data_IF_295021802549
#
_entry.id   IF_295021802549
#
_cell.length_a   1.000
_cell.length_b   1.000
_cell.length_c   1.000
_cell.angle_alpha   90.00
_cell.angle_beta   90.00
_cell.angle_gamma   90.00
#
_symmetry.space_group_name_H-M   'P 1'
#
loop_
_entity.id
_entity.type
_entity.pdbx_description
1 polymer ?
#
# COMPACT_ATOMS: atom_id res chain seq x y z
N UNK A 1 -6.85 -9.51 11.04
CA UNK A 1 -6.14 -8.95 10.15
C UNK A 1 -6.66 -8.37 9.51
N UNK A 2 -5.34 -7.26 9.05
CA UNK A 2 -6.28 -5.96 8.20
C UNK A 2 -4.85 -5.53 6.67
N UNK A 3 -5.51 -5.75 5.83
CA UNK A 3 -4.48 -5.79 4.48
C UNK A 3 -4.70 -4.60 3.94
N UNK A 4 -3.93 -3.92 2.77
CA UNK A 4 -4.33 -3.35 1.80
C UNK A 4 -4.68 -1.35 1.67
N UNK A 5 -3.62 -0.71 1.09
CA UNK A 5 -3.75 0.48 0.55
C UNK A 5 -3.14 0.54 -0.77
N UNK A 6 -3.83 1.36 -1.64
CA UNK A 6 -4.01 1.65 -3.35
C UNK A 6 -3.45 3.31 -3.06
N UNK A 7 -2.28 3.12 -4.31
CA UNK A 7 -2.45 4.80 -4.72
C UNK A 7 -2.02 5.02 -6.38
N UNK A 8 -2.19 6.35 -6.38
CA UNK A 8 -2.49 6.53 -7.78
C UNK A 8 -1.61 8.29 -8.57
N UNK A 9 -2.13 8.90 -9.65
CA UNK A 9 -0.83 9.86 -10.05
C UNK A 9 -1.42 11.25 -9.74
N UNK A 10 -0.57 12.20 -10.07
CA UNK A 10 -0.10 13.15 -10.97
C UNK A 10 1.15 14.33 -10.79
N UNK A 11 1.89 15.36 -11.21
CA UNK A 11 2.56 15.23 -12.81
C UNK A 11 2.93 16.46 -12.92
N UNK A 12 3.61 16.10 -14.30
CA UNK A 12 4.75 17.41 -14.86
C UNK A 12 6.02 17.83 -14.36
N UNK A 13 7.30 18.52 -15.25
CA UNK A 13 8.47 18.90 -14.68
C UNK A 13 9.42 18.56 -13.87
N UNK A 14 10.64 18.15 -13.68
CA UNK A 14 11.79 19.02 -14.37
C UNK A 14 12.60 18.71 -13.54
N UNK A 15 12.87 18.50 -12.32
CA UNK A 15 14.05 18.35 -11.42
C UNK A 15 14.92 17.28 -11.34
N UNK A 16 15.78 17.18 -10.70
CA UNK A 16 17.21 15.91 -10.44
C UNK A 16 16.85 15.28 -9.20
N UNK A 17 16.41 15.65 -7.93
CA UNK A 17 16.17 14.82 -6.37
C UNK A 17 14.20 15.29 -5.88
N UNK A 18 13.97 14.62 -5.50
CA UNK A 18 12.67 14.25 -4.56
C UNK A 18 12.60 15.75 -3.84
N UNK A 19 13.16 16.55 -3.14
CA UNK A 19 13.53 17.54 -2.09
C UNK A 19 13.66 18.72 -3.07
N UNK A 20 14.14 18.72 -4.13
CA UNK A 20 13.59 19.70 -5.45
C UNK A 20 12.05 19.89 -5.09
N UNK A 21 11.11 19.18 -4.90
CA UNK A 21 9.92 19.49 -5.33
C UNK A 21 8.76 20.27 -4.63
N UNK A 22 9.28 20.52 -3.03
CA UNK A 22 8.81 21.47 -2.24
C UNK A 22 7.30 21.24 -1.72
N UNK A 23 6.66 18.98 -1.27
CA UNK A 23 5.78 18.85 -0.81
C UNK A 23 6.10 18.50 0.46
N UNK A 24 4.14 18.56 1.08
CA UNK A 24 4.24 18.08 2.41
C UNK A 24 5.65 16.65 2.51
N UNK A 25 5.88 16.47 3.52
CA UNK A 25 7.15 15.59 3.93
C UNK A 25 7.93 14.99 2.81
N UNK A 26 8.60 15.88 1.65
CA UNK A 26 9.37 15.46 0.36
C UNK A 26 10.84 15.65 1.55
N UNK A 27 10.94 15.89 2.84
CA UNK A 27 12.27 15.89 3.79
C UNK A 27 12.50 14.49 4.37
N UNK A 28 11.35 13.84 4.38
CA UNK A 28 11.37 12.04 4.47
C UNK A 28 11.54 11.60 3.21
N UNK A 29 11.75 11.54 2.28
CA UNK A 29 11.82 11.57 0.61
C UNK A 29 13.27 10.72 0.46
N UNK A 30 13.60 9.51 0.20
CA UNK A 30 15.05 9.23 -0.24
C UNK A 30 14.60 8.47 -1.70
N UNK A 31 16.06 8.65 -2.47
CA UNK A 31 16.06 8.94 -4.02
C UNK A 31 15.48 7.15 -4.21
N UNK A 32 14.97 7.03 -5.31
CA UNK A 32 14.53 5.42 -5.80
C UNK A 32 15.35 4.62 -5.58
N UNK A 33 15.78 3.49 -5.54
CA UNK A 33 16.15 2.04 -5.70
C UNK A 33 15.20 1.12 -5.64
N UNK A 34 15.48 0.56 -7.45
CA UNK A 34 14.46 -0.38 -7.79
C UNK A 34 15.40 -1.51 -8.07
N UNK A 35 15.08 -2.26 -6.81
CA UNK A 35 16.10 -3.16 -6.94
C UNK A 35 16.23 -4.96 -7.80
N UNK A 36 14.82 -4.99 -8.51
CA UNK A 36 14.72 -6.15 -9.48
C UNK A 36 14.67 -5.55 -11.36
N UNK A 37 14.41 -3.77 -10.80
CA UNK A 37 14.29 -3.53 -12.66
C UNK A 37 15.65 -4.15 -13.54
N UNK A 38 16.11 -5.26 -13.69
CA UNK A 38 16.97 -5.58 -14.38
C UNK A 38 17.71 -7.23 -14.21
N UNK A 39 18.62 -7.12 -14.98
CA UNK A 39 19.51 -8.61 -14.99
C UNK A 39 20.95 -8.40 -13.91
N UNK A 40 20.61 -7.21 -13.35
CA UNK A 40 21.92 -6.92 -12.16
C UNK A 40 21.42 -6.49 -10.88
N UNK A 41 21.81 -7.32 -10.09
CA UNK A 41 21.50 -6.91 -8.48
C UNK A 41 22.72 -6.36 -8.11
N UNK A 42 22.69 -4.71 -8.20
CA UNK A 42 23.12 -3.93 -7.73
C UNK A 42 23.11 -3.43 -6.23
N UNK A 43 24.30 -4.50 -5.61
CA UNK A 43 24.09 -3.90 -3.83
C UNK A 43 24.41 -2.71 -3.36
N UNK A 44 23.27 -2.13 -2.88
CA UNK A 44 23.31 -1.11 -1.54
C UNK A 44 22.11 -1.53 -0.93
N UNK A 45 21.69 -2.09 0.07
CA UNK A 45 21.00 -2.44 1.04
C UNK A 45 19.40 -2.51 0.79
N UNK A 46 19.53 -3.33 -0.33
CA UNK A 46 18.24 -4.62 -0.36
C UNK A 46 18.66 -5.76 -1.30
N UNK A 47 17.42 -6.84 -1.22
CA UNK A 47 18.23 -8.11 -1.90
C UNK A 47 16.98 -8.30 -2.97
N UNK A 48 16.85 -8.67 -4.27
CA UNK A 48 16.09 -9.16 -5.22
C UNK A 48 16.50 -10.33 -5.32
N UNK A 49 15.66 -11.13 -4.80
CA UNK A 49 14.92 -12.85 -5.31
C UNK A 49 14.40 -13.09 -6.62
N UNK A 50 14.69 -13.70 -6.90
CA UNK A 50 13.94 -14.50 -8.11
C UNK A 50 13.93 -16.14 -7.95
N UNK A 51 12.58 -16.44 -7.87
CA UNK A 51 12.46 -17.92 -7.44
C UNK A 51 11.13 -18.75 -8.33
N UNK A 52 10.98 -19.99 -7.92
CA UNK A 52 10.08 -21.03 -8.35
C UNK A 52 9.43 -21.57 -7.22
N UNK A 53 7.76 -20.43 -7.06
CA UNK A 53 7.49 -20.86 -6.01
C UNK A 53 5.80 -21.78 -6.97
N UNK A 54 5.74 -22.97 -6.66
CA UNK A 54 4.32 -23.97 -6.94
C UNK A 54 4.32 -23.52 -8.51
N UNK A 55 5.13 -23.67 -9.86
CA UNK A 55 5.28 -23.53 -11.12
C UNK A 55 4.76 -21.59 -11.42
N UNK A 56 5.29 -20.97 -9.69
CA UNK A 56 5.16 -19.47 -10.42
C UNK A 56 6.30 -18.88 -10.54
N UNK A 57 7.07 -17.86 -11.08
CA UNK A 57 8.24 -17.13 -11.40
C UNK A 57 7.63 -16.10 -9.53
N UNK A 58 8.14 -16.25 -8.56
CA UNK A 58 8.40 -14.97 -7.58
C UNK A 58 9.52 -14.08 -8.05
N UNK A 59 9.13 -12.62 -8.11
CA UNK A 59 10.14 -11.55 -7.92
C UNK A 59 10.18 -10.90 -6.24
N UNK A 60 10.97 -11.15 -5.79
CA UNK A 60 10.72 -10.38 -4.46
C UNK A 60 12.06 -9.33 -3.91
N UNK A 61 11.84 -8.36 -3.63
CA UNK A 61 12.19 -6.89 -3.04
C UNK A 61 12.65 -7.20 -1.62
N UNK A 62 13.77 -7.58 -0.73
CA UNK A 62 13.84 -7.33 0.35
C UNK A 62 14.32 -5.80 0.63
N UNK A 63 13.32 -4.77 1.42
CA UNK A 63 13.28 -3.44 1.51
C UNK A 63 14.24 -3.64 2.93
N UNK A 64 13.84 -4.17 3.95
CA UNK A 64 13.75 -4.07 5.09
C UNK A 64 13.60 -5.44 5.94
N UNK A 65 14.43 -6.06 7.25
CA UNK A 65 14.77 -7.52 7.55
C UNK A 65 14.09 -7.39 9.11
N UNK A 66 14.13 -6.03 9.99
CA UNK A 66 13.88 -5.69 10.95
C UNK A 66 12.91 -4.52 10.77
N UNK A 67 11.74 -3.83 11.08
CA UNK A 67 10.74 -5.19 10.91
C UNK A 67 10.85 -5.57 9.16
N UNK A 68 10.31 -6.71 9.25
CA UNK A 68 9.99 -7.21 7.60
C UNK A 68 9.43 -6.39 6.63
N UNK A 69 10.22 -5.79 6.11
CA UNK A 69 9.73 -4.80 4.59
C UNK A 69 9.33 -5.38 3.36
N UNK A 70 8.99 -6.25 2.69
CA UNK A 70 8.90 -7.07 1.30
C UNK A 70 8.21 -6.66 0.26
N UNK A 71 8.47 -6.71 -0.98
CA UNK A 71 7.90 -5.92 -2.16
C UNK A 71 7.72 -7.03 -3.01
N UNK A 72 6.70 -8.05 -3.52
CA UNK A 72 6.40 -9.17 -4.44
C UNK A 72 6.21 -8.20 -6.20
N UNK A 73 7.27 -8.53 -6.94
CA UNK A 73 7.02 -7.10 -7.79
C UNK A 73 6.32 -8.19 -8.78
N UNK A 74 4.93 -7.68 -9.87
CA UNK A 74 4.36 -8.07 -10.34
C UNK A 74 3.14 -9.15 -10.10
N UNK A 75 3.10 -9.35 -8.99
CA UNK A 75 2.39 -10.55 -8.07
C UNK A 75 1.23 -10.86 -8.42
N UNK A 76 0.45 -9.98 -8.69
CA UNK A 76 -1.19 -9.74 -9.18
C UNK A 76 -1.04 -9.11 -10.95
N UNK A 77 -2.25 -10.08 -11.25
CA UNK A 77 -1.85 -10.25 -12.74
C UNK A 77 -2.16 -8.98 -13.79
N UNK A 78 -2.03 -8.22 -14.43
CA UNK A 78 -2.08 -6.53 -15.24
C UNK A 78 -3.49 -6.71 -16.04
N UNK A 79 -4.14 -7.88 -16.17
CA UNK A 79 -5.38 -8.73 -16.69
C UNK A 79 -6.24 -7.96 -15.58
N UNK A 80 -6.30 -8.46 -14.12
CA UNK A 80 -7.03 -8.55 -13.15
C UNK A 80 -7.07 -6.84 -12.67
N UNK A 81 -5.55 -6.16 -12.43
CA UNK A 81 -5.12 -5.03 -12.32
C UNK A 81 -6.51 -3.41 -13.39
N UNK A 82 -6.46 -4.29 -14.19
CA UNK A 82 -6.99 -3.60 -15.24
C UNK A 82 -8.80 -3.45 -14.92
N UNK A 83 -8.88 -4.96 -14.74
CA UNK A 83 -10.35 -4.77 -14.22
C UNK A 83 -10.67 -4.41 -12.98
N UNK A 84 -10.12 -4.61 -12.10
CA UNK A 84 -10.69 -4.08 -10.31
C UNK A 84 -10.22 -2.50 -10.82
N UNK A 85 -9.57 -1.69 -11.68
CA UNK A 85 -9.84 -0.45 -11.99
C UNK A 85 -11.06 -0.18 -12.38
N UNK A 86 -11.40 -0.66 -13.88
CA UNK A 86 -12.79 -0.50 -14.28
C UNK A 86 -14.00 -0.81 -13.37
N UNK A 87 -14.09 -1.74 -12.39
CA UNK A 87 -14.98 -1.99 -11.40
C UNK A 87 -15.16 -1.03 -10.60
N UNK A 88 -13.54 -0.31 -10.11
CA UNK A 88 -13.40 1.15 -9.33
C UNK A 88 -14.21 1.76 -9.63
N UNK A 89 -13.46 2.30 -10.80
CA UNK A 89 -14.04 3.54 -11.76
C UNK A 89 -15.83 3.53 -12.24
N UNK A 90 -16.42 2.70 -12.17
CA UNK A 90 -17.66 2.57 -12.68
C UNK A 90 -18.37 2.58 -11.14
N UNK A 91 -17.58 2.67 -9.95
CA UNK A 91 -18.36 2.94 -8.50
C UNK A 91 -18.32 4.47 -8.06
N UNK A 92 -18.55 4.51 -6.88
CA UNK A 92 -18.31 6.23 -6.31
C UNK A 92 -17.65 6.19 -5.42
N UNK A 93 -16.08 6.59 -5.43
CA UNK A 93 -15.50 7.12 -4.20
C UNK A 93 -15.81 8.27 -3.37
N UNK A 94 -15.58 8.41 -2.18
CA UNK A 94 -15.57 9.34 -1.03
C UNK A 94 -14.60 9.65 -0.35
N UNK A 95 -14.31 10.95 -0.11
CA UNK A 95 -13.46 11.77 0.34
C UNK A 95 -13.31 10.82 2.31
N UNK A 96 -12.01 10.54 1.91
CA UNK A 96 -11.80 9.84 3.57
C UNK A 96 -11.90 11.02 4.73
N UNK A 97 -12.40 10.75 5.38
CA UNK A 97 -12.81 11.14 7.03
C UNK A 97 -11.86 10.70 8.07
N UNK A 98 -11.13 11.20 9.22
CA UNK A 98 -10.51 10.63 10.03
C UNK A 98 -11.15 10.85 11.49
N UNK A 99 -11.24 9.92 12.19
CA UNK A 99 -11.71 9.46 13.37
C UNK A 99 -10.79 9.88 14.36
N UNK A 100 -10.43 11.64 15.16
CA UNK A 100 -9.69 12.18 16.08
C UNK A 100 -10.21 10.83 17.48
N UNK A 101 -9.00 11.76 17.89
CA UNK A 101 -8.44 10.70 19.70
C UNK A 101 -9.59 10.95 20.00
N UNK A 102 -11.11 11.48 20.11
CA UNK A 102 -11.96 11.16 21.42
C UNK A 102 -13.72 11.06 20.33
N UNK A 103 -13.45 10.34 19.19
CA UNK A 103 -14.39 9.98 18.03
C UNK A 103 -15.01 11.60 17.70
N UNK A 104 -14.43 12.77 17.77
CA UNK A 104 -14.62 13.74 17.03
C UNK A 104 -14.12 13.20 15.38
N UNK A 105 -15.26 13.61 14.72
CA UNK A 105 -15.13 13.39 13.07
C UNK A 105 -14.15 14.78 12.98
N UNK A 106 -12.84 14.35 12.17
CA UNK A 106 -11.94 15.50 12.06
C UNK A 106 -12.09 15.40 10.15
N UNK A 107 -12.39 16.50 9.76
CA UNK A 107 -13.20 17.04 8.46
C UNK A 107 -12.11 16.49 7.38
N UNK A 108 -12.24 16.67 6.25
CA UNK A 108 -12.46 16.34 5.05
C UNK A 108 -10.28 17.24 4.82
N UNK A 109 -10.21 18.02 5.43
CA UNK A 109 -8.70 18.92 5.25
C UNK A 109 -8.16 18.51 6.62
N UNK A 110 -7.76 17.47 6.95
CA UNK A 110 -6.75 17.20 8.14
C UNK A 110 -5.70 17.02 7.27
N UNK A 111 -4.39 17.38 8.53
CA UNK A 111 -3.25 17.80 8.27
C UNK A 111 -2.41 16.39 8.18
N UNK A 112 -3.46 15.06 7.88
CA UNK A 112 -2.89 13.77 8.56
C UNK A 112 -2.84 13.14 7.35
N UNK A 113 -4.35 13.00 6.30
CA UNK A 113 -4.37 12.33 4.92
C UNK A 113 -5.34 13.20 4.66
N UNK A 114 -5.18 13.09 2.90
CA UNK A 114 -5.82 13.72 2.18
C UNK A 114 -5.98 12.48 1.52
N UNK A 115 -6.90 11.63 1.18
CA UNK A 115 -7.02 11.02 0.23
C UNK A 115 -8.53 10.31 -0.18
N UNK A 116 -9.31 10.09 -1.21
CA UNK A 116 -10.48 9.79 -1.89
C UNK A 116 -10.50 8.24 -1.57
N UNK A 117 -11.64 7.03 -1.59
CA UNK A 117 -11.49 6.22 -1.20
C UNK A 117 -13.03 5.48 -1.02
N UNK A 118 -13.32 4.06 -0.96
CA UNK A 118 -14.34 3.07 -0.94
C UNK A 118 -13.57 1.83 0.11
N UNK A 119 -14.77 0.95 0.19
CA UNK A 119 -14.69 -0.71 0.87
C UNK A 119 -15.09 -1.22 -0.23
N UNK A 120 -14.26 -2.67 -0.60
CA UNK A 120 -14.63 -3.76 -1.57
C UNK A 120 -14.93 -4.51 -0.84
N UNK A 121 -15.95 -5.19 0.13
CA UNK A 121 -15.97 -7.04 0.42
C UNK A 121 -15.53 -7.85 -0.58
N UNK A 122 -14.61 -8.32 0.31
CA UNK A 122 -13.89 -9.98 -0.54
C UNK A 122 -14.14 -10.47 -1.48
N UNK A 123 -15.27 -10.69 -1.26
CA UNK A 123 -16.17 -11.39 -2.05
C UNK A 123 -17.53 -11.05 -2.86
N UNK A 124 -17.47 -9.43 -3.36
CA UNK A 124 -18.66 -8.72 -3.87
C UNK A 124 -18.54 -8.95 -4.93
N UNK A 125 -17.66 -8.68 -5.90
CA UNK A 125 -17.13 -9.44 -7.33
C UNK A 125 -16.79 -10.32 -7.58
N UNK A 126 -16.56 -10.42 -8.83
CA UNK A 126 -15.38 -11.81 -9.63
C UNK A 126 -13.64 -11.32 -9.14
N UNK A 127 -13.29 -9.59 -9.43
CA UNK A 127 -12.46 -9.18 -9.49
C UNK A 127 -12.20 -9.16 -8.09
N UNK A 128 -12.76 -8.38 -6.91
CA UNK A 128 -12.48 -8.85 -5.72
C UNK A 128 -11.98 -10.26 -5.12
N UNK A 129 -12.54 -11.11 -5.39
CA UNK A 129 -12.82 -12.74 -5.02
C UNK A 129 -11.49 -13.62 -5.93
N UNK A 130 -11.09 -12.60 -6.82
CA UNK A 130 -9.73 -13.28 -7.90
C UNK A 130 -8.49 -12.57 -7.27
N UNK A 131 -8.76 -11.61 -6.90
CA UNK A 131 -7.74 -10.77 -5.91
C UNK A 131 -7.27 -11.15 -4.52
N UNK A 132 -8.34 -11.46 -4.10
CA UNK A 132 -8.37 -12.41 -2.47
C UNK A 132 -7.77 -13.82 -2.84
N UNK A 133 -7.96 -14.57 -3.84
CA UNK A 133 -7.14 -16.08 -3.77
C UNK A 133 -6.13 -15.70 -4.78
N UNK A 134 -5.74 -14.35 -5.40
CA UNK A 134 -4.19 -14.25 -5.52
C UNK A 134 -2.94 -14.23 -4.33
N UNK A 135 -3.81 -13.33 -3.64
CA UNK A 135 -2.84 -12.77 -2.18
C UNK A 135 -2.97 -14.14 -1.30
N UNK A 136 -4.30 -14.71 -1.12
CA UNK A 136 -4.20 -16.31 -0.12
C UNK A 136 -3.01 -16.85 -0.49
N UNK A 137 -2.64 -16.96 -1.95
CA UNK A 137 -1.59 -17.76 -2.14
C UNK A 137 -0.23 -17.38 -2.69
N UNK A 138 -0.33 -15.66 -1.93
CA UNK A 138 1.21 -15.16 -2.12
C UNK A 138 2.02 -15.04 -0.54
N UNK A 139 1.03 -14.25 0.08
CA UNK A 139 0.75 -14.26 1.65
C UNK A 139 0.61 -15.87 2.72
N UNK A 140 1.19 -16.56 2.38
CA UNK A 140 0.39 -18.39 3.05
C UNK A 140 0.87 -18.57 4.56
N UNK A 141 1.86 -17.70 4.92
CA UNK A 141 1.61 -17.29 6.35
C UNK A 141 0.72 -16.81 6.84
N UNK A 142 -0.31 -16.10 6.54
CA UNK A 142 -1.25 -15.32 6.49
C UNK A 142 -2.88 -15.71 6.54
N UNK A 143 -3.70 -15.76 7.53
CA UNK A 143 -4.86 -16.60 7.44
C UNK A 143 -5.80 -15.09 6.76
N UNK A 144 -5.91 -14.67 5.67
CA UNK A 144 -7.24 -14.10 5.21
C UNK A 144 -8.64 -14.10 5.42
N UNK A 145 -8.90 -15.27 6.09
CA UNK A 145 -10.37 -15.31 6.32
C UNK A 145 -10.88 -14.02 7.97
N UNK A 146 -9.75 -13.52 8.15
CA UNK A 146 -9.61 -12.71 9.27
C UNK A 146 -9.35 -11.11 8.52
N UNK A 147 -9.21 -11.03 7.46
CA UNK A 147 -9.12 -9.76 6.74
C UNK A 147 -10.47 -8.93 6.87
N UNK A 148 -9.99 -8.14 7.23
CA UNK A 148 -11.44 -6.55 6.47
C UNK A 148 -11.28 -6.61 5.09
N UNK A 149 -12.47 -5.88 4.85
CA UNK A 149 -12.36 -5.99 3.42
C UNK A 149 -11.58 -5.22 2.79
N UNK A 150 -11.14 -4.62 1.42
CA UNK A 150 -10.37 -4.11 0.49
C UNK A 150 -10.65 -3.02 0.84
N UNK A 151 -9.50 -1.84 1.72
CA UNK A 151 -9.69 -0.77 1.61
C UNK A 151 -9.05 0.15 -0.05
N UNK A 152 -9.55 0.44 -0.52
CA UNK A 152 -10.18 1.02 -1.79
C UNK A 152 -9.39 2.47 -1.88
N UNK A 153 -8.68 3.31 -2.44
CA UNK A 153 -7.85 3.98 -2.35
C UNK A 153 -7.73 5.12 -3.33
N UNK A 154 -7.87 6.26 -3.26
CA UNK A 154 -7.22 7.44 -4.09
C UNK A 154 -6.68 8.53 -4.01
N UNK A 155 -5.84 9.21 -3.98
CA UNK A 155 -4.95 9.79 -3.52
C UNK A 155 -4.60 10.97 -4.83
N UNK A 156 -5.17 12.28 -4.89
CA UNK A 156 -4.95 13.08 -6.14
C UNK A 156 -3.65 13.51 -5.94
N UNK A 157 -3.47 15.23 -6.90
CA UNK A 157 -2.18 15.66 -6.90
C UNK A 157 -2.34 17.07 -5.53
N UNK A 158 -1.19 16.13 -4.26
CA UNK A 158 -0.96 17.12 -3.41
C UNK A 158 -2.27 15.89 -2.29
N UNK A 159 -2.48 14.84 -2.54
CA UNK A 159 -3.04 13.94 -1.91
C UNK A 159 -1.59 13.16 -1.05
N UNK A 160 -1.78 12.68 0.34
CA UNK A 160 -0.90 12.18 0.97
C UNK A 160 -1.51 11.64 2.15
N UNK A 161 -0.69 10.80 3.20
CA UNK A 161 -1.02 9.78 4.54
C UNK A 161 0.04 10.52 5.02
N UNK A 162 0.63 10.87 6.24
CA UNK A 162 1.27 10.77 6.79
C UNK A 162 2.08 9.82 7.36
N UNK A 163 3.41 9.41 8.40
CA UNK A 163 3.67 8.20 8.60
C UNK A 163 3.30 8.22 9.97
N UNK A 164 2.20 6.65 10.30
CA UNK A 164 1.09 6.35 10.98
C UNK A 164 1.85 4.57 10.97
N UNK A 165 1.05 4.30 12.34
CA UNK A 165 1.14 2.47 12.57
C UNK A 165 -0.61 1.79 12.20
N UNK A 166 -0.01 0.91 11.84
CA UNK A 166 -1.25 0.66 11.00
C UNK A 166 -2.28 -0.27 12.05
N UNK A 167 -1.19 -0.86 13.56
CA UNK A 167 -1.47 -1.51 14.46
C UNK A 167 -2.62 -0.20 15.34
N UNK A 168 -3.61 -1.10 15.89
CA UNK A 168 -4.74 -0.57 17.14
C UNK A 168 -4.10 -0.85 18.19
N UNK A 169 -3.82 1.25 18.71
CA UNK A 169 -2.96 1.07 19.87
C UNK A 169 -4.22 0.61 20.97
N UNK A 170 -3.91 -0.02 21.80
CA UNK A 170 -4.46 -0.73 23.10
C UNK A 170 -4.84 0.32 24.32
N UNK A 171 -4.41 1.64 24.05
CA UNK A 171 -4.13 2.28 25.09
C UNK A 171 -5.37 3.83 24.65
N UNK A 172 -5.60 3.54 23.15
CA UNK A 172 -6.56 4.73 22.72
C UNK A 172 -8.20 3.74 22.06
N UNK A 173 -8.08 2.37 21.67
CA UNK A 173 -9.17 1.91 21.45
C UNK A 173 -10.01 1.56 22.02
N UNK A 174 -11.50 1.07 21.88
CA UNK A 174 -12.14 0.71 23.50
C UNK A 174 -11.84 -0.88 23.87
N UNK A 175 -12.12 -1.46 24.53
CA UNK A 175 -11.39 -2.67 24.96
C UNK A 175 -12.06 -4.17 24.47
N UNK A 176 -13.45 -3.61 24.20
CA UNK A 176 -14.15 -4.63 23.13
C UNK A 176 -14.37 -4.86 21.71
N UNK A 177 -13.42 -3.15 21.02
CA UNK A 177 -13.48 -3.79 19.95
C UNK A 177 -11.72 -4.63 19.09
N UNK A 178 -11.05 -4.17 20.20
CA UNK A 178 -9.76 -5.72 20.12
C UNK A 178 -10.39 -6.85 20.77
N UNK A 179 -10.85 -7.08 21.91
CA UNK A 179 -11.62 -8.69 22.07
C UNK A 179 -12.53 -8.50 21.09
N UNK A 180 -13.24 -8.31 19.82
CA UNK A 180 -13.98 -8.77 19.00
C UNK A 180 -13.13 -8.92 17.69
N UNK A 181 -12.09 -7.86 17.32
CA UNK A 181 -11.51 -8.07 16.09
C UNK A 181 -9.93 -8.36 16.09
N UNK A 182 -9.09 -8.47 17.27
CA UNK A 182 -8.07 -8.60 17.91
C UNK A 182 -7.04 -7.43 16.87
N UNK A 183 -6.09 -7.68 16.80
CA UNK A 183 -5.26 -6.74 16.51
C UNK A 183 -4.50 -6.93 15.15
N UNK A 184 -3.95 -5.93 14.54
CA UNK A 184 -3.18 -6.03 12.88
C UNK A 184 -1.44 -6.87 12.53
N UNK A 185 -1.94 -7.40 12.53
CA UNK A 185 0.34 -7.78 12.79
C UNK A 185 0.66 -7.79 11.58
N UNK A 186 0.30 -7.54 10.10
CA UNK A 186 1.00 -7.14 8.87
C UNK A 186 -0.17 -6.47 8.09
N UNK A 187 0.62 -5.50 7.01
CA UNK A 187 0.23 -4.62 6.00
C UNK A 187 0.67 -5.31 4.69
N UNK A 188 -0.25 -5.62 3.43
CA UNK A 188 0.10 -6.10 2.12
C UNK A 188 0.21 -4.71 1.33
N UNK A 189 0.19 -4.22 0.34
CA UNK A 189 -0.03 -2.85 -0.15
C UNK A 189 -0.12 -3.11 -1.72
N UNK A 190 -1.32 -3.32 -2.35
CA UNK A 190 -1.52 -4.11 -4.03
C UNK A 190 -1.37 -2.39 -4.50
N UNK A 191 -0.33 -2.19 -5.51
CA UNK A 191 -0.31 -0.74 -6.20
C UNK A 191 -1.48 -1.46 -7.53
N UNK A 192 -2.42 -1.06 -7.76
CA UNK A 192 -3.48 -0.76 -8.83
C UNK A 192 -2.81 0.24 -9.89
N UNK A 193 -2.00 1.10 -9.41
CA UNK A 193 -1.73 2.31 -10.50
C UNK A 193 -0.46 2.97 -9.59
N UNK A 194 0.94 3.19 -10.78
CA UNK A 194 1.88 4.00 -10.01
C UNK A 194 1.73 5.59 -10.05
N UNK A 195 1.59 5.91 -9.36
CA UNK A 195 2.29 7.95 -9.80
C UNK A 195 3.84 8.07 -10.59
N UNK A 196 3.74 8.93 -11.27
CA UNK A 196 4.03 9.32 -12.01
C UNK A 196 5.50 10.21 -11.15
N UNK A 197 5.12 10.42 -9.93
CA UNK A 197 5.88 11.52 -9.33
C UNK A 197 5.26 11.22 -7.82
N UNK A 198 6.15 11.28 -6.73
CA UNK A 198 5.18 11.34 -5.04
C UNK A 198 5.20 9.62 -5.48
N UNK A 199 3.83 9.76 -4.11
CA UNK A 199 3.12 7.95 -3.44
C UNK A 199 4.01 6.80 -3.68
N UNK A 200 5.12 6.97 -3.31
CA UNK A 200 6.02 5.92 -2.73
C UNK A 200 5.72 5.69 -1.46
N UNK A 201 5.73 4.19 -0.66
CA UNK A 201 5.72 3.94 0.68
C UNK A 201 6.97 4.78 1.46
N UNK A 202 7.17 5.27 2.33
CA UNK A 202 8.26 5.72 2.95
C UNK A 202 8.00 5.42 4.83
N UNK A 203 9.06 5.12 4.67
CA UNK A 203 9.50 4.53 6.45
C UNK A 203 10.77 4.91 7.25
N UNK A 204 10.31 6.11 7.98
CA UNK A 204 11.26 6.85 8.39
C UNK A 204 11.96 6.54 9.35
N UNK A 205 11.78 5.91 10.22
CA UNK A 205 12.50 5.07 10.64
C UNK A 205 13.32 4.34 10.39
N UNK A 206 13.78 3.83 9.51
CA UNK A 206 14.31 2.40 9.13
C UNK A 206 15.22 3.48 7.76
N UNK A 207 15.15 4.41 7.63
CA UNK A 207 15.50 5.38 6.34
C UNK A 207 15.62 4.65 4.90
N UNK A 208 14.00 4.08 5.12
CA UNK A 208 13.89 3.91 3.47
C UNK A 208 12.44 3.96 2.77
N UNK A 209 12.40 3.73 1.58
CA UNK A 209 11.21 3.82 0.73
C UNK A 209 11.07 2.51 -0.33
N UNK A 210 9.55 2.34 -1.13
CA UNK A 210 9.52 1.70 -1.72
C UNK A 210 8.45 2.21 -2.32
N UNK A 211 8.77 2.18 -3.86
CA UNK A 211 8.14 2.77 -4.90
C UNK A 211 7.27 1.38 -5.94
N UNK A 212 5.87 1.37 -5.84
CA UNK A 212 5.26 0.21 -6.38
C UNK A 212 5.03 0.26 -8.03
N UNK A 213 4.68 -0.72 -8.41
CA UNK A 213 4.31 -0.82 -10.01
C UNK A 213 2.82 -1.07 -9.87
N UNK A 214 1.85 -1.27 -11.00
CA UNK A 214 1.09 -1.65 -11.33
C UNK A 214 0.76 -3.28 -11.10
N UNK A 215 0.39 -4.11 -9.98
CA UNK A 215 0.27 -5.13 -10.15
C UNK A 215 1.35 -6.07 -8.66
N UNK A 216 2.35 -4.79 -8.06
CA UNK A 216 3.39 -4.88 -7.15
C UNK A 216 2.31 -5.20 -5.78
N UNK A 217 2.80 -5.78 -4.73
CA UNK A 217 2.22 -6.24 -3.57
C UNK A 217 3.07 -5.71 -2.48
#
# INVERSE_FOLDING_TARGET
>A
LTVFHLLPLVVSSGAKSWKDYGFVGSDQWLDENELCRGERSGLRNGLCHIFNDHLFIRKVEIVSEDPIIVVYRSAINRKLVRRLIKSIEAGKMEELKIFGERGTNLSANSDVRRANGTWLPNYSTHESMELYFALQRLLLPLDLRTAEPFQILSYEKGGFYVPHIDFINEKRAGFLDLQMSGNRIATAIVSLRRSRRGGALTFPHLSSTAMLNPGDV
#
